data_IF_629469198100
#
_entry.id   IF_629469198100
#
_cell.length_a   1.000
_cell.length_b   1.000
_cell.length_c   1.000
_cell.angle_alpha   90.00
_cell.angle_beta   90.00
_cell.angle_gamma   90.00
#
_symmetry.space_group_name_H-M   'P 1'
#
loop_
_entity.id
_entity.type
_entity.pdbx_description
1 polymer ?
#
# COMPACT_ATOMS: atom_id res chain seq x y z
N UNK A 1 -36.41 2.45 11.53
CA UNK A 1 -35.44 3.66 11.02
C UNK A 1 -34.19 2.85 11.02
N UNK A 2 -33.84 2.24 9.02
CA UNK A 2 -33.14 2.04 8.80
C UNK A 2 -31.70 2.71 8.39
N UNK A 3 -30.78 2.98 8.60
CA UNK A 3 -29.93 3.61 7.79
C UNK A 3 -29.46 2.87 6.44
N UNK A 4 -29.02 3.35 5.04
CA UNK A 4 -28.47 2.75 3.99
C UNK A 4 -27.67 3.16 3.45
N UNK A 5 -26.20 2.67 4.08
CA UNK A 5 -24.79 3.11 3.83
C UNK A 5 -24.06 2.40 2.18
N UNK A 6 -24.14 3.18 1.44
CA UNK A 6 -23.76 2.82 -0.06
C UNK A 6 -22.22 3.19 -0.16
N UNK A 7 -21.33 2.42 -0.32
CA UNK A 7 -19.93 2.77 -0.86
C UNK A 7 -19.92 3.52 -2.17
N UNK A 8 -20.01 4.85 -2.13
CA UNK A 8 -19.79 6.31 -3.06
C UNK A 8 -18.65 6.18 -3.04
N UNK A 9 -17.93 6.14 -4.12
CA UNK A 9 -16.22 6.65 -4.00
C UNK A 9 -15.10 7.11 -2.76
N UNK A 10 -15.11 5.35 -2.29
CA UNK A 10 -14.60 5.22 -0.94
C UNK A 10 -14.92 6.02 0.53
N UNK A 11 -16.07 6.09 -0.02
CA UNK A 11 -16.74 6.59 1.06
C UNK A 11 -16.75 6.20 2.52
N UNK A 12 -16.75 5.41 2.28
CA UNK A 12 -16.37 3.79 4.12
C UNK A 12 -15.43 4.12 4.12
N UNK A 13 -14.19 3.40 3.20
CA UNK A 13 -13.09 3.59 3.10
C UNK A 13 -11.98 4.42 4.06
N UNK A 14 -11.94 4.41 4.89
CA UNK A 14 -11.45 5.31 5.79
C UNK A 14 -12.40 5.79 7.20
N UNK A 15 -13.43 5.80 6.79
CA UNK A 15 -14.60 6.46 7.67
C UNK A 15 -15.70 5.20 8.87
N UNK A 16 -15.85 3.93 8.22
CA UNK A 16 -15.86 3.33 9.51
C UNK A 16 -14.61 2.53 10.04
N UNK A 17 -13.90 2.19 8.96
CA UNK A 17 -12.34 1.31 9.43
C UNK A 17 -10.87 2.38 8.69
N UNK A 18 -10.71 2.71 10.13
CA UNK A 18 -10.04 3.83 10.16
C UNK A 18 -8.58 3.66 9.12
N UNK A 19 -8.55 2.77 8.34
CA UNK A 19 -7.34 2.41 7.08
C UNK A 19 -6.91 3.15 6.52
N UNK A 20 -5.93 3.96 6.51
CA UNK A 20 -4.79 5.06 6.05
C UNK A 20 -3.99 4.78 5.07
N UNK A 21 -4.41 3.28 4.43
CA UNK A 21 -3.86 2.65 3.36
C UNK A 21 -5.05 2.25 2.40
N UNK A 22 -4.79 3.14 1.35
CA UNK A 22 -5.44 2.99 0.00
C UNK A 22 -5.04 1.91 -1.04
N UNK A 23 -5.65 0.75 -1.45
CA UNK A 23 -5.25 -0.27 -2.46
C UNK A 23 -4.47 -1.29 -1.58
N UNK A 24 -4.24 -1.50 -0.68
CA UNK A 24 -3.65 -2.15 0.77
C UNK A 24 -3.56 -3.22 -0.15
N UNK A 25 -3.63 -4.24 -0.56
CA UNK A 25 -3.52 -5.66 -1.20
C UNK A 25 -3.38 -5.46 -2.42
N UNK A 26 -3.04 -3.92 -3.66
CA UNK A 26 -2.94 -4.25 -5.25
C UNK A 26 -4.32 -4.78 -5.85
N UNK A 27 -5.46 -5.08 -5.40
CA UNK A 27 -6.31 -5.57 -6.14
C UNK A 27 -7.49 -4.70 -6.69
N UNK A 28 -6.92 -3.22 -6.92
CA UNK A 28 -7.55 -2.29 -7.43
C UNK A 28 -7.10 -2.55 -8.76
N UNK A 29 -8.16 -2.40 -9.68
CA UNK A 29 -8.24 -2.35 -11.03
C UNK A 29 -8.13 -4.14 -11.69
N UNK A 30 -8.00 -4.80 -10.66
CA UNK A 30 -8.45 -6.36 -10.82
C UNK A 30 -10.29 -6.14 -11.40
N UNK A 31 -10.52 -6.65 -12.63
CA UNK A 31 -11.67 -7.01 -12.62
C UNK A 31 -12.36 -8.07 -11.87
N UNK A 32 -13.42 -7.53 -11.18
CA UNK A 32 -14.74 -8.55 -10.06
C UNK A 32 -14.61 -9.70 -10.87
N UNK A 33 -14.54 -11.38 -10.06
CA UNK A 33 -15.13 -12.33 -10.32
C UNK A 33 -16.57 -12.15 -11.36
N UNK A 34 -16.61 -12.68 -12.63
CA UNK A 34 -17.88 -12.74 -13.16
C UNK A 34 -18.12 -11.53 -13.93
N UNK A 35 -17.51 -10.33 -13.89
CA UNK A 35 -17.29 -9.27 -14.72
C UNK A 35 -16.41 -9.15 -15.70
N UNK A 36 -16.30 -9.39 -17.04
CA UNK A 36 -15.82 -8.98 -18.29
C UNK A 36 -15.20 -7.68 -18.29
N UNK A 37 -14.10 -7.55 -18.89
CA UNK A 37 -13.82 -6.81 -19.25
C UNK A 37 -13.49 -6.36 -21.02
N UNK A 38 -14.72 -4.91 -21.20
CA UNK A 38 -14.62 -4.97 -22.37
C UNK A 38 -13.60 -3.30 -22.90
N UNK A 39 -12.38 -4.13 -23.09
CA UNK A 39 -10.76 -3.25 -23.80
C UNK A 39 -11.70 -1.91 -24.65
N UNK A 40 -12.65 -2.28 -25.00
CA UNK A 40 -12.90 -1.42 -26.82
C UNK A 40 -13.64 0.16 -26.00
N UNK A 41 -14.42 0.21 -25.24
CA UNK A 41 -15.07 0.96 -24.21
C UNK A 41 -14.52 1.32 -22.65
N UNK A 42 -13.02 0.28 -22.27
CA UNK A 42 -12.66 0.57 -21.06
C UNK A 42 -14.21 0.56 -20.13
N UNK A 43 -14.54 -0.25 -20.14
CA UNK A 43 -15.75 -1.10 -18.93
C UNK A 43 -16.08 -2.20 -18.48
N UNK A 44 -16.11 -2.60 -17.44
CA UNK A 44 -16.93 -3.74 -16.98
C UNK A 44 -17.95 -4.34 -17.26
N UNK A 45 -18.56 -5.20 -17.67
CA UNK A 45 -19.86 -5.50 -17.65
C UNK A 45 -20.43 -6.80 -16.42
N UNK A 46 -21.36 -6.05 -15.60
CA UNK A 46 -21.54 -6.96 -14.63
C UNK A 46 -22.47 -8.17 -15.22
N UNK A 47 -22.48 -8.78 -14.34
CA UNK A 47 -23.72 -10.30 -14.67
C UNK A 47 -24.90 -9.60 -15.16
N UNK A 48 -25.65 -8.88 -14.21
CA UNK A 48 -26.99 -7.96 -14.52
C UNK A 48 -26.71 -7.25 -16.36
N UNK A 49 -25.79 -7.60 -17.05
CA UNK A 49 -25.37 -6.79 -18.44
C UNK A 49 -24.89 -5.20 -17.88
N UNK A 50 -25.21 -4.21 -17.02
CA UNK A 50 -24.78 -2.82 -16.84
C UNK A 50 -23.48 -3.12 -17.11
N UNK A 51 -23.15 -1.73 -17.18
CA UNK A 51 -22.11 -1.00 -17.80
C UNK A 51 -20.88 -0.50 -16.68
N UNK A 52 -19.79 -0.68 -16.59
CA UNK A 52 -19.22 0.18 -15.35
C UNK A 52 -18.16 0.69 -16.16
N UNK A 53 -17.60 1.89 -16.01
CA UNK A 53 -16.54 2.96 -15.93
C UNK A 53 -15.34 2.00 -15.51
N UNK A 54 -14.21 1.15 -16.54
CA UNK A 54 -12.84 0.79 -15.78
C UNK A 54 -11.97 0.61 -16.08
N UNK A 55 -11.13 1.72 -15.58
CA UNK A 55 -9.49 1.73 -15.96
C UNK A 55 -8.71 0.47 -15.46
N UNK A 56 -8.43 -0.30 -16.63
CA UNK A 56 -7.56 -1.25 -16.28
C UNK A 56 -6.81 -0.95 -17.00
N UNK A 57 -5.61 -0.62 -16.18
CA UNK A 57 -4.12 -0.20 -16.07
C UNK A 57 -3.22 -0.99 -14.73
N UNK A 58 -2.14 -1.33 -15.47
CA UNK A 58 -0.33 -1.81 -14.95
C UNK A 58 -0.50 -0.65 -14.04
N UNK A 59 -1.29 0.39 -13.53
CA UNK A 59 -1.15 1.06 -12.52
C UNK A 59 -1.20 0.28 -11.25
N UNK A 60 -1.14 0.47 -10.26
CA UNK A 60 -1.21 0.55 -8.57
C UNK A 60 -1.96 1.54 -8.08
N UNK A 61 -2.79 2.02 -7.90
CA UNK A 61 -3.78 3.37 -7.43
C UNK A 61 -3.26 3.46 -5.94
N UNK A 62 -3.43 4.93 -5.53
CA UNK A 62 -2.82 4.59 -3.87
C UNK A 62 -1.54 4.38 -3.69
N UNK A 63 -0.44 4.09 -4.88
CA UNK A 63 0.42 3.56 -4.66
C UNK A 63 1.20 4.25 -5.95
N UNK A 64 2.53 5.27 -6.12
CA UNK A 64 3.79 5.34 -6.87
C UNK A 64 5.13 4.58 -6.47
N UNK A 65 6.21 4.90 -7.41
CA UNK A 65 7.40 4.50 -7.40
C UNK A 65 8.53 5.83 -7.11
N UNK A 66 9.84 5.82 -6.31
CA UNK A 66 10.66 6.83 -6.44
C UNK A 66 11.10 6.07 -7.58
N UNK A 67 11.29 7.49 -8.76
CA UNK A 67 12.07 7.37 -9.71
C UNK A 67 13.35 8.06 -9.86
N UNK A 68 14.36 7.60 -10.24
CA UNK A 68 14.42 6.44 -11.35
C UNK A 68 14.64 5.40 -10.77
N UNK A 69 15.21 4.98 -9.72
CA UNK A 69 15.64 3.54 -9.22
C UNK A 69 14.53 2.66 -8.74
N UNK A 70 13.23 3.05 -9.23
CA UNK A 70 12.53 1.82 -9.02
C UNK A 70 11.56 1.21 -10.63
N UNK A 71 11.26 0.02 -10.26
CA UNK A 71 10.20 -0.27 -11.11
C UNK A 71 9.33 -1.04 -10.06
N UNK A 72 8.26 -1.32 -10.93
CA UNK A 72 7.14 -2.21 -9.67
C UNK A 72 6.23 -2.64 -10.64
N UNK A 73 5.78 -3.77 -10.59
CA UNK A 73 4.88 -4.74 -11.13
C UNK A 73 3.65 -5.65 -10.50
N UNK A 74 2.49 -5.41 -10.50
CA UNK A 74 1.84 -6.01 -9.75
C UNK A 74 2.52 -7.76 -10.36
N UNK A 75 2.01 -8.44 -9.68
CA UNK A 75 2.40 -9.84 -9.50
C UNK A 75 1.27 -11.12 -9.41
N UNK A 76 0.64 -11.84 -9.87
CA UNK A 76 -0.05 -13.15 -9.94
C UNK A 76 0.45 -14.29 -10.00
N UNK A 77 1.86 -14.41 -9.40
CA UNK A 77 2.55 -15.85 -9.13
C UNK A 77 2.59 -15.82 -7.98
N UNK A 78 3.36 -14.66 -7.56
CA UNK A 78 4.01 -14.94 -6.00
C UNK A 78 2.88 -14.62 -5.06
N UNK A 79 2.24 -14.92 -4.51
CA UNK A 79 0.73 -14.75 -3.99
C UNK A 79 0.95 -15.21 -2.10
N UNK A 80 0.63 -14.10 -1.56
CA UNK A 80 0.50 -14.42 0.50
C UNK A 80 -0.11 -15.27 0.48
N UNK A 81 -1.76 -15.25 -0.42
CA UNK A 81 -2.53 -17.01 0.03
C UNK A 81 -3.14 -17.41 -1.42
N UNK A 82 -4.00 -17.81 -0.87
CA UNK A 82 -4.72 -18.44 -2.40
C UNK A 82 -5.92 -17.37 -2.54
N UNK A 83 -6.26 -16.39 -1.82
CA UNK A 83 -7.28 -15.65 -1.87
C UNK A 83 -7.29 -14.37 -2.42
N UNK A 84 -5.84 -13.76 -1.88
CA UNK A 84 -5.09 -12.61 -2.77
C UNK A 84 -4.79 -13.20 -4.03
N UNK A 85 -5.22 -12.14 -5.52
CA UNK A 85 -5.07 -12.21 -6.39
C UNK A 85 -3.97 -11.60 -7.08
N UNK A 86 -3.68 -10.36 -6.58
CA UNK A 86 -2.18 -10.13 -6.69
C UNK A 86 -1.21 -9.61 -5.61
N UNK A 87 -0.12 -9.42 -5.92
CA UNK A 87 1.21 -8.82 -4.92
C UNK A 87 1.65 -7.94 -5.50
N UNK A 88 2.47 -6.76 -4.99
CA UNK A 88 3.27 -5.87 -5.77
C UNK A 88 4.72 -6.13 -6.06
N UNK A 89 5.06 -6.58 -6.70
CA UNK A 89 6.95 -7.05 -7.29
C UNK A 89 7.12 -5.39 -7.46
N UNK A 90 8.17 -5.18 -6.10
CA UNK A 90 9.13 -4.10 -5.96
C UNK A 90 10.49 -4.34 -6.52
N UNK A 91 11.48 -3.47 -7.57
CA UNK A 91 12.53 -3.46 -8.05
C UNK A 91 12.81 -2.51 -8.23
N UNK A 92 14.70 -2.51 -7.01
CA UNK A 92 15.05 -1.32 -6.84
C UNK A 92 16.60 -1.80 -7.41
N UNK A 93 16.68 -0.84 -8.24
CA UNK A 93 18.18 -0.45 -9.27
C UNK A 93 19.20 0.53 -8.59
N UNK A 94 19.72 0.74 -7.56
CA UNK A 94 20.95 1.35 -7.44
C UNK A 94 21.86 1.85 -8.01
N UNK A 95 22.17 2.08 -9.47
CA UNK A 95 23.36 2.01 -10.18
C UNK A 95 24.50 3.31 -9.46
N UNK A 96 25.66 3.21 -8.61
CA UNK A 96 26.30 3.84 -8.51
C UNK A 96 26.23 4.67 -6.85
N UNK A 97 26.61 5.98 -6.46
CA UNK A 97 26.45 6.87 -5.64
C UNK A 97 24.85 6.81 -5.36
N UNK A 98 24.64 6.30 -4.40
CA UNK A 98 23.44 6.67 -3.18
C UNK A 98 22.03 7.53 -4.19
N UNK A 99 21.43 5.77 -4.09
CA UNK A 99 20.17 5.94 -4.65
C UNK A 99 19.12 4.87 -4.22
N UNK A 100 18.66 5.64 -3.15
CA UNK A 100 17.32 5.43 -2.30
C UNK A 100 15.72 5.22 -3.45
N UNK A 101 15.51 3.84 -3.64
CA UNK A 101 14.25 3.56 -4.15
C UNK A 101 13.59 2.77 -3.33
N UNK A 102 12.45 2.37 -4.31
CA UNK A 102 10.80 1.84 -3.61
C UNK A 102 9.50 2.96 -3.90
N UNK A 103 9.06 2.59 -2.60
CA UNK A 103 7.63 3.06 -3.12
C UNK A 103 6.93 3.91 -1.81
N UNK A 104 5.55 4.51 -2.61
CA UNK A 104 5.23 5.04 -1.59
C UNK A 104 3.86 4.97 -1.35
N UNK A 105 2.81 4.85 -0.92
CA UNK A 105 1.69 4.69 -0.48
C UNK A 105 0.71 6.49 0.12
N UNK A 106 0.32 6.92 -0.78
CA UNK A 106 -0.25 8.00 -0.59
C UNK A 106 -1.32 8.23 0.26
N UNK A 107 -1.85 6.92 0.80
CA UNK A 107 -3.51 6.77 1.41
C UNK A 107 -4.58 7.53 0.52
N UNK A 108 -5.28 7.94 1.40
CA UNK A 108 -6.87 8.71 0.28
C UNK A 108 -6.58 10.02 0.13
N UNK A 109 -6.28 10.53 0.58
CA UNK A 109 -5.45 12.18 -0.03
C UNK A 109 -4.52 12.64 0.94
N UNK A 110 -3.44 11.91 1.15
CA UNK A 110 -2.26 12.24 2.60
C UNK A 110 -2.80 11.51 3.46
N UNK A 111 -1.53 10.67 4.25
CA UNK A 111 -1.84 10.31 5.83
C UNK A 111 -1.87 11.28 6.55
N UNK A 112 -3.08 11.51 7.30
CA UNK A 112 -2.98 12.17 8.34
C UNK A 112 -2.07 12.13 9.84
N UNK A 113 -1.74 12.78 10.01
CA UNK A 113 -0.34 12.35 11.36
C UNK A 113 -0.64 13.24 12.22
N UNK A 114 -0.66 13.19 13.29
CA UNK A 114 -0.18 13.71 14.85
C UNK A 114 0.55 13.74 15.43
N UNK A 115 1.70 14.65 15.78
CA UNK A 115 2.84 14.47 16.82
C UNK A 115 2.57 13.85 17.94
N UNK A 116 3.55 12.73 18.00
CA UNK A 116 3.64 11.76 19.52
C UNK A 116 2.03 10.83 19.28
N UNK A 117 1.33 10.81 18.43
CA UNK A 117 0.49 9.80 18.18
C UNK A 117 0.97 8.69 17.43
N UNK A 118 0.25 7.56 17.72
CA UNK A 118 0.89 6.28 17.15
C UNK A 118 -0.13 6.19 16.12
N UNK A 119 1.30 4.71 15.52
CA UNK A 119 0.32 4.63 14.06
C UNK A 119 0.49 2.80 13.74
N UNK A 120 -0.30 1.73 13.97
CA UNK A 120 -0.28 0.50 13.74
C UNK A 120 -0.24 0.17 12.40
N UNK A 121 1.35 -0.35 12.14
CA UNK A 121 1.37 -0.87 10.40
C UNK A 121 1.08 -2.43 11.03
N UNK A 122 1.34 -3.26 9.87
CA UNK A 122 1.25 -4.22 9.26
C UNK A 122 1.66 -4.53 7.78
N UNK A 123 1.97 -5.75 7.42
CA UNK A 123 2.05 -5.82 6.01
C UNK A 123 2.83 -7.09 5.75
N UNK A 124 2.83 -7.54 4.80
CA UNK A 124 3.43 -9.11 4.13
C UNK A 124 4.83 -8.66 3.32
N UNK A 125 5.54 -9.26 3.55
CA UNK A 125 6.75 -9.20 2.65
C UNK A 125 7.35 -10.54 2.53
N UNK A 126 8.22 -10.57 1.21
CA UNK A 126 8.89 -11.25 0.51
C UNK A 126 10.08 -11.05 0.17
N UNK A 127 11.63 -11.42 0.33
CA UNK A 127 12.78 -10.94 -0.32
C UNK A 127 12.77 -11.88 -2.05
N UNK A 128 13.57 -11.69 -2.52
CA UNK A 128 14.00 -12.25 -4.20
C UNK A 128 15.57 -13.37 -3.84
N UNK A 129 16.09 -12.56 -3.17
CA UNK A 129 17.58 -12.85 -2.96
C UNK A 129 17.62 -14.20 -1.78
N UNK A 130 18.33 -15.50 -2.06
CA UNK A 130 19.13 -15.73 -0.87
C UNK A 130 19.52 -15.05 0.45
N UNK A 131 20.14 -13.76 -0.10
CA UNK A 131 20.98 -12.61 0.80
C UNK A 131 19.85 -12.14 0.70
N UNK A 132 19.19 -11.78 2.30
CA UNK A 132 17.97 -10.67 2.75
C UNK A 132 18.69 -9.57 2.61
N UNK A 133 17.57 -8.30 1.65
CA UNK A 133 18.21 -7.05 1.83
C UNK A 133 16.95 -6.01 2.74
N UNK A 134 17.69 -5.65 2.96
CA UNK A 134 17.29 -4.18 4.04
C UNK A 134 16.51 -3.46 3.50
N UNK A 135 15.12 -3.34 3.59
CA UNK A 135 13.96 -2.38 3.74
C UNK A 135 13.89 -1.55 4.46
N UNK A 136 13.62 -0.08 5.07
CA UNK A 136 13.18 0.67 5.53
C UNK A 136 11.76 1.36 5.43
N UNK A 137 11.31 1.50 6.77
CA UNK A 137 9.54 1.76 6.25
C UNK A 137 9.28 2.80 6.92
N UNK A 138 8.95 4.02 6.69
CA UNK A 138 8.65 4.98 7.53
C UNK A 138 7.27 5.99 7.42
N UNK A 139 7.17 6.85 7.67
CA UNK A 139 5.99 7.97 7.70
C UNK A 139 7.21 9.19 7.24
N UNK A 140 6.63 9.78 6.43
CA UNK A 140 7.67 10.84 5.74
C UNK A 140 6.45 12.03 4.96
N UNK A 141 7.11 13.09 5.02
CA UNK A 141 5.83 14.48 4.21
C UNK A 141 5.59 14.11 2.98
N UNK A 142 4.88 14.51 2.15
CA UNK A 142 4.17 14.28 1.25
C UNK A 142 5.30 14.31 -0.38
N UNK A 143 6.27 14.73 -0.24
CA UNK A 143 7.46 14.15 -1.07
C UNK A 143 8.19 13.39 -0.85
N UNK A 144 8.32 13.14 0.19
CA UNK A 144 9.25 12.08 0.98
C UNK A 144 10.32 11.95 0.89
N UNK A 145 10.38 13.40 1.34
CA UNK A 145 11.79 13.85 1.56
C UNK A 145 12.66 13.56 3.51
N UNK A 146 11.48 13.95 4.47
CA UNK A 146 11.99 14.12 5.23
C UNK A 146 10.71 13.20 6.14
N UNK A 147 11.80 12.62 6.93
CA UNK A 147 10.91 11.09 7.98
C UNK A 147 10.27 11.70 9.56
N UNK A 148 9.13 11.54 9.47
CA UNK A 148 8.41 12.12 10.05
C UNK A 148 8.14 11.17 11.52
N UNK A 149 8.37 10.37 11.75
CA UNK A 149 8.25 8.96 12.37
C UNK A 149 9.90 8.12 12.84
N UNK A 150 9.43 7.24 13.80
CA UNK A 150 10.78 6.33 13.95
C UNK A 150 11.04 5.52 12.54
N UNK A 151 11.68 5.06 12.28
CA UNK A 151 12.12 4.00 11.18
C UNK A 151 12.11 2.39 11.76
N UNK A 152 11.36 2.01 10.69
CA UNK A 152 11.34 0.32 10.60
C UNK A 152 12.32 -0.16 10.06
N UNK A 153 13.05 -0.95 10.35
CA UNK A 153 13.91 -1.73 9.48
C UNK A 153 13.62 -3.14 9.64
N UNK A 154 13.46 -3.89 8.04
CA UNK A 154 13.25 -5.30 8.44
C UNK A 154 14.41 -6.09 6.96
N UNK A 155 14.73 -7.15 7.38
CA UNK A 155 15.24 -7.69 5.41
C UNK A 155 14.35 -8.85 5.63
N UNK A 156 13.58 -8.87 4.30
CA UNK A 156 12.79 -9.80 4.08
C UNK A 156 13.20 -11.27 3.34
N UNK A 157 12.53 -12.56 3.76
CA UNK A 157 13.31 -13.68 3.68
C UNK A 157 12.64 -13.84 2.74
N UNK A 158 13.49 -15.20 1.82
CA UNK A 158 12.66 -16.17 0.57
C UNK A 158 11.15 -16.13 0.86
N UNK A 159 10.77 -16.13 1.82
CA UNK A 159 9.35 -16.53 2.36
C UNK A 159 8.44 -15.68 2.80
N UNK A 160 7.02 -15.67 2.49
CA UNK A 160 6.35 -14.26 2.70
C UNK A 160 6.25 -14.52 4.42
N UNK A 161 6.31 -13.67 5.00
CA UNK A 161 6.43 -13.07 6.54
C UNK A 161 5.76 -11.86 6.71
N UNK A 162 4.65 -11.88 7.87
CA UNK A 162 4.40 -10.85 8.74
C UNK A 162 4.94 -9.94 9.40
N UNK A 163 5.07 -8.73 9.14
CA UNK A 163 5.32 -7.62 9.73
C UNK A 163 4.69 -7.04 10.88
N UNK A 164 5.31 -6.26 11.44
CA UNK A 164 4.64 -5.42 12.40
C UNK A 164 5.42 -4.37 13.15
N UNK A 165 4.80 -3.10 13.44
CA UNK A 165 5.34 -1.84 14.05
C UNK A 165 4.07 -0.67 14.10
N UNK A 166 4.75 -0.13 15.44
CA UNK A 166 3.69 0.93 15.80
C UNK A 166 4.94 2.05 15.43
N UNK A 167 4.65 2.85 14.99
CA UNK A 167 5.20 4.37 14.98
C UNK A 167 5.19 5.62 15.84
N UNK A 168 5.63 6.23 15.76
CA UNK A 168 5.41 7.29 16.38
C UNK A 168 5.89 8.39 15.78
N UNK A 169 4.32 9.39 15.55
CA UNK A 169 4.59 10.48 14.89
C UNK A 169 5.71 11.90 16.02
N UNK A 170 6.51 11.97 14.57
CA UNK A 170 7.53 13.25 15.42
C UNK A 170 6.99 14.82 15.28
N UNK A 171 6.28 14.69 14.31
CA UNK A 171 5.47 15.92 14.12
C UNK A 171 4.00 15.91 13.28
N UNK A 172 3.51 16.82 13.54
CA UNK A 172 2.01 16.59 12.44
C UNK A 172 2.58 17.13 11.33
N UNK A 173 1.39 16.47 10.61
CA UNK A 173 1.07 17.00 8.80
C UNK A 173 0.01 16.23 8.50
N UNK A 174 -0.55 17.16 7.72
CA UNK A 174 -1.90 16.51 7.36
C UNK A 174 -2.13 15.41 6.01
N UNK A 175 -0.69 15.33 5.73
CA UNK A 175 -0.88 14.85 4.01
C UNK A 175 0.91 13.76 4.08
N UNK A 176 0.81 13.49 5.22
CA UNK A 176 2.16 12.33 5.48
C UNK A 176 1.84 11.16 4.22
N UNK A 177 3.04 10.60 4.17
CA UNK A 177 2.75 9.12 3.07
C UNK A 177 3.95 8.32 4.00
N UNK A 178 3.45 6.74 3.97
CA UNK A 178 4.18 5.61 3.36
C UNK A 178 4.99 5.26 2.89
N UNK A 179 6.63 5.32 3.29
CA UNK A 179 7.36 4.75 2.45
C UNK A 179 7.65 3.54 2.83
N UNK A 180 8.24 2.77 1.87
CA UNK A 180 8.74 1.43 1.56
C UNK A 180 9.76 0.97 0.74
N UNK A 181 11.22 1.18 1.36
CA UNK A 181 12.21 2.18 0.56
C UNK A 181 13.76 0.88 0.85
N UNK A 182 14.41 0.62 -0.19
CA UNK A 182 15.81 0.47 0.02
C UNK A 182 16.86 1.16 -0.52
N UNK A 183 18.02 1.34 0.40
CA UNK A 183 19.24 2.01 -0.17
C UNK A 183 20.28 1.86 -1.29
N UNK A 184 20.08 0.36 -1.50
CA UNK A 184 20.69 -0.52 -2.21
C UNK A 184 20.04 -1.53 -3.12
N UNK A 185 20.61 -1.83 -4.15
CA UNK A 185 19.64 -2.68 -5.25
C UNK A 185 19.15 -3.58 -4.26
N UNK A 186 17.45 -4.14 -4.43
CA UNK A 186 16.91 -5.10 -3.79
C UNK A 186 15.09 -5.57 -4.68
N UNK A 187 15.35 -6.69 -4.80
CA UNK A 187 14.27 -7.08 -4.77
C UNK A 187 12.89 -7.31 -4.12
N UNK A 188 11.81 -7.41 -3.78
CA UNK A 188 11.11 -8.11 -2.92
C UNK A 188 9.79 -7.63 -3.42
N UNK A 189 8.36 -8.26 -2.50
CA UNK A 189 7.46 -8.03 -3.05
C UNK A 189 6.49 -8.02 -1.21
N UNK A 190 6.00 -7.41 -1.73
CA UNK A 190 4.63 -6.43 -1.12
C UNK A 190 3.05 -7.26 -0.99
N UNK A 191 2.40 -7.34 0.13
CA UNK A 191 0.98 -7.68 -0.24
C UNK A 191 0.53 -7.03 1.23
N UNK A 192 -0.79 -6.83 1.62
CA UNK A 192 -1.80 -6.48 3.05
C UNK A 192 -0.98 -5.53 3.34
N UNK A 193 -0.86 -4.25 2.92
CA UNK A 193 0.01 -3.01 3.62
C UNK A 193 -1.29 -2.26 4.34
N UNK A 194 -0.89 -2.10 5.58
CA UNK A 194 -2.14 -1.74 6.56
C UNK A 194 -1.72 -0.93 7.51
N UNK A 195 -2.10 0.31 7.73
CA UNK A 195 -1.54 1.52 8.84
C UNK A 195 -3.07 2.01 8.98
N UNK A 196 -2.99 2.00 10.49
CA UNK A 196 -3.97 2.69 11.82
C UNK A 196 -3.58 2.77 12.70
N UNK A 197 -4.27 4.27 12.85
CA UNK A 197 -4.14 5.10 14.03
C UNK A 197 -4.72 4.18 14.82
N UNK A 198 -3.56 4.07 16.67
CA UNK A 198 -3.66 3.63 17.71
C UNK A 198 -4.79 3.71 17.99
N UNK A 199 -5.02 5.31 18.55
CA UNK A 199 -6.34 6.10 19.46
C UNK A 199 -7.26 6.12 18.13
N UNK A 200 -8.45 5.03 18.18
CA UNK A 200 -9.60 5.03 17.58
C UNK A 200 -10.67 5.49 18.64
N UNK A 201 -12.10 5.58 18.11
CA UNK A 201 -13.30 5.72 18.78
C UNK A 201 -13.66 4.82 20.16
N UNK A 202 -12.93 5.14 20.69
CA UNK A 202 -14.01 4.21 21.83
C UNK A 202 -12.51 3.00 22.19
N UNK A 203 -11.67 2.91 21.64
CA UNK A 203 -10.57 2.52 21.90
C UNK A 203 -10.75 1.24 21.33
N UNK A 204 -11.42 1.14 20.05
CA UNK A 204 -11.90 -0.08 19.23
C UNK A 204 -11.00 -0.17 17.91
N UNK A 205 -10.14 -1.56 18.10
CA UNK A 205 -9.13 -1.98 16.98
C UNK A 205 -9.69 -1.92 15.68
N UNK A 206 -8.96 -1.00 15.03
CA UNK A 206 -9.23 -0.66 13.78
C UNK A 206 -11.03 -0.09 13.40
N UNK A 207 -11.13 0.71 14.40
CA UNK A 207 -11.90 1.62 13.78
C UNK A 207 -12.70 2.30 14.68
#
# INVERSE_FOLDING_TARGET
>A
YGLTIEEINHGIDGGLYAELIQNRSFEDGVPPLNCPYDAARNVLITPNGWTIPFMRGDSVPGWRRIVPNTQIYPDMKELVNDKNRRSLLVAVSTSGESGRGGVIAEGYRGIPIRKGERYDLSFFAKGANMVPRTIRVALEDSMANTVLSDVFQVAPLYEWKRYRHTFTATEDAPNAVLTITADTSAVFWLDVVSLFPEDTWKGRKNG
#
